data_IF_289492684194
#
_entry.id   IF_289492684194
#
_cell.length_a   1.000
_cell.length_b   1.000
_cell.length_c   1.000
_cell.angle_alpha   90.00
_cell.angle_beta   90.00
_cell.angle_gamma   90.00
#
_symmetry.space_group_name_H-M   'P 1'
#
loop_
_entity.id
_entity.type
_entity.pdbx_description
1 polymer ?
#
# COMPACT_ATOMS: atom_id res chain seq x y z
N UNK A 1 34.17 -31.28 55.49
CA UNK A 1 34.31 -29.97 54.03
C UNK A 1 33.89 -30.90 52.84
N UNK A 2 32.72 -30.63 52.56
CA UNK A 2 32.40 -31.57 50.98
C UNK A 2 32.87 -30.66 50.12
N UNK A 3 33.31 -31.74 48.98
CA UNK A 3 33.24 -31.09 47.97
C UNK A 3 32.50 -32.20 46.65
N UNK A 4 31.64 -31.72 46.13
CA UNK A 4 30.58 -32.19 45.19
C UNK A 4 31.28 -32.04 43.67
N UNK A 5 31.52 -33.08 42.97
CA UNK A 5 31.81 -33.09 41.59
C UNK A 5 30.72 -33.05 40.54
N UNK A 6 30.40 -31.58 39.96
CA UNK A 6 29.33 -31.29 39.00
C UNK A 6 29.56 -32.07 37.54
N UNK A 7 28.18 -32.53 37.45
CA UNK A 7 28.49 -33.29 35.52
C UNK A 7 28.59 -32.15 34.62
N UNK A 8 29.53 -32.67 33.70
CA UNK A 8 29.48 -31.82 32.79
C UNK A 8 28.64 -32.22 31.67
N UNK A 9 27.88 -31.62 31.32
CA UNK A 9 26.77 -31.52 30.12
C UNK A 9 27.51 -31.33 29.01
N UNK A 10 27.61 -31.71 28.06
CA UNK A 10 27.76 -31.43 26.76
C UNK A 10 26.74 -30.46 26.38
N UNK A 11 26.77 -29.34 26.05
CA UNK A 11 25.45 -28.35 25.59
C UNK A 11 26.17 -28.09 23.84
N UNK A 12 25.18 -29.19 23.18
CA UNK A 12 25.51 -29.04 21.29
C UNK A 12 25.35 -27.28 21.41
N UNK A 13 26.19 -26.51 20.68
CA UNK A 13 26.15 -25.33 20.09
C UNK A 13 25.24 -25.41 18.78
N UNK A 14 24.08 -25.91 18.82
CA UNK A 14 22.89 -25.64 17.74
C UNK A 14 22.96 -24.22 17.32
N UNK A 15 23.85 -23.78 15.99
CA UNK A 15 23.45 -22.56 15.50
C UNK A 15 21.92 -22.33 14.92
N UNK A 16 21.37 -21.78 16.17
CA UNK A 16 19.97 -21.76 15.17
C UNK A 16 19.75 -19.68 14.12
N UNK A 17 19.99 -20.56 12.79
CA UNK A 17 19.57 -19.48 11.65
C UNK A 17 19.16 -18.64 11.27
N UNK A 18 18.60 -18.00 12.34
CA UNK A 18 17.44 -16.95 12.10
C UNK A 18 16.87 -16.92 10.60
N UNK A 19 15.69 -16.92 10.31
CA UNK A 19 15.11 -17.12 8.27
C UNK A 19 15.41 -15.17 7.99
N UNK A 20 16.37 -14.81 7.22
CA UNK A 20 16.50 -13.93 6.98
C UNK A 20 15.00 -13.61 6.18
N UNK A 21 14.58 -12.23 6.61
CA UNK A 21 13.28 -11.69 6.38
C UNK A 21 13.35 -11.47 5.12
N UNK A 22 12.96 -12.27 4.09
CA UNK A 22 12.99 -12.02 2.52
C UNK A 22 12.74 -10.15 2.00
N UNK A 23 13.49 -9.72 1.10
CA UNK A 23 12.47 -8.46 0.83
C UNK A 23 11.55 -8.17 0.45
N UNK A 24 11.25 -6.58 1.26
CA UNK A 24 9.79 -6.63 0.88
C UNK A 24 8.80 -6.61 -0.35
N UNK A 25 7.89 -6.98 -0.11
CA UNK A 25 7.71 -7.15 -2.00
C UNK A 25 7.47 -5.68 -2.29
N UNK A 26 8.20 -5.84 -3.36
CA UNK A 26 8.36 -4.51 -4.28
C UNK A 26 7.14 -4.24 -5.15
N UNK A 27 5.93 -3.57 -4.53
CA UNK A 27 5.28 -3.15 -5.01
C UNK A 27 5.50 -1.97 -6.48
N UNK A 28 5.29 -2.77 -7.99
CA UNK A 28 5.07 -2.00 -8.84
C UNK A 28 4.25 -0.70 -9.34
N UNK A 29 4.73 0.68 -8.94
CA UNK A 29 3.63 1.20 -9.44
C UNK A 29 3.66 1.33 -10.99
N UNK A 30 2.07 1.22 -11.49
CA UNK A 30 1.92 1.52 -12.63
C UNK A 30 1.00 2.87 -13.27
N UNK A 31 1.41 3.67 -14.53
CA UNK A 31 0.70 4.83 -14.69
C UNK A 31 -0.43 4.00 -15.89
N UNK A 32 -1.11 4.53 -15.77
CA UNK A 32 -2.42 4.38 -16.86
C UNK A 32 -3.09 5.74 -17.29
N UNK A 33 -3.29 5.35 -18.49
CA UNK A 33 -4.22 6.69 -18.98
C UNK A 33 -5.60 6.27 -19.26
N UNK A 34 -6.73 6.49 -18.28
CA UNK A 34 -8.14 6.47 -18.35
C UNK A 34 -8.92 7.52 -19.00
N UNK A 35 -9.61 7.23 -19.93
CA UNK A 35 -10.61 7.76 -20.73
C UNK A 35 -12.54 7.60 -20.26
N UNK A 36 -12.76 8.68 -19.74
CA UNK A 36 -13.85 8.15 -19.11
C UNK A 36 -14.59 9.12 -20.27
N UNK A 37 -15.67 8.75 -20.68
CA UNK A 37 -17.25 9.68 -21.37
C UNK A 37 -18.06 9.99 -20.35
N UNK A 38 -18.22 11.40 -20.68
CA UNK A 38 -18.98 12.03 -19.97
C UNK A 38 -20.56 12.41 -19.67
N UNK A 39 -21.16 11.91 -19.00
CA UNK A 39 -22.63 11.16 -19.31
C UNK A 39 -23.28 13.14 -19.07
N UNK A 40 -24.11 13.81 -19.30
CA UNK A 40 -24.64 15.05 -19.10
C UNK A 40 -25.18 14.83 -18.02
N UNK A 41 -25.89 13.93 -17.58
CA UNK A 41 -26.71 13.98 -15.82
C UNK A 41 -26.27 12.95 -15.16
N UNK A 42 -24.93 12.61 -15.57
CA UNK A 42 -24.58 11.65 -14.69
C UNK A 42 -22.75 11.84 -13.71
N UNK A 43 -22.66 11.94 -12.71
CA UNK A 43 -21.90 12.26 -12.16
C UNK A 43 -20.60 10.80 -12.63
N UNK A 44 -19.29 11.33 -12.31
CA UNK A 44 -17.90 10.43 -12.78
C UNK A 44 -18.39 9.08 -11.73
N UNK A 45 -18.71 9.51 -10.72
CA UNK A 45 -18.76 8.30 -9.35
C UNK A 45 -17.41 8.30 -8.69
N UNK A 46 -16.53 9.88 -8.84
CA UNK A 46 -15.51 9.49 -7.78
C UNK A 46 -15.61 10.84 -6.87
N UNK A 47 -14.92 10.73 -5.72
CA UNK A 47 -14.09 11.61 -5.03
C UNK A 47 -12.82 11.53 -4.61
N UNK A 48 -12.04 12.72 -4.73
CA UNK A 48 -10.53 13.50 -4.49
C UNK A 48 -10.35 13.50 -3.48
N UNK A 49 -9.20 13.43 -2.94
CA UNK A 49 -8.66 14.55 -1.71
C UNK A 49 -7.07 14.27 -1.33
N UNK A 50 -6.72 15.38 -0.73
CA UNK A 50 -4.93 15.10 -1.20
C UNK A 50 -4.92 16.76 -1.77
N UNK A 51 -3.93 17.01 -2.30
CA UNK A 51 -3.30 18.16 -2.91
C UNK A 51 -2.36 18.81 -1.90
N UNK A 52 -1.67 20.28 -2.48
CA UNK A 52 -0.73 21.03 -2.00
C UNK A 52 -1.02 21.66 -0.62
N UNK A 53 -2.58 22.36 -0.63
CA UNK A 53 -2.94 23.09 0.32
C UNK A 53 -4.06 22.31 1.57
N UNK A 54 -3.94 21.03 1.32
CA UNK A 54 -5.24 19.97 2.00
C UNK A 54 -4.03 18.90 2.98
N UNK A 55 -4.53 18.49 3.28
CA UNK A 55 -4.10 17.25 4.57
C UNK A 55 -4.20 16.75 3.91
N UNK A 56 -2.66 15.86 3.74
CA UNK A 56 -2.60 14.58 2.94
C UNK A 56 -3.22 13.70 3.36
N UNK A 57 -3.76 12.95 2.04
CA UNK A 57 -4.62 11.53 1.91
C UNK A 57 -3.42 10.19 2.21
N UNK A 58 -2.77 10.03 2.26
CA UNK A 58 -1.96 9.29 2.24
C UNK A 58 -0.18 9.07 2.69
N UNK A 59 0.04 9.45 3.78
CA UNK A 59 1.49 9.41 4.55
C UNK A 59 1.48 10.80 4.38
N UNK A 60 2.88 10.97 4.35
CA UNK A 60 3.60 12.46 3.91
C UNK A 60 3.44 12.95 1.65
N UNK A 61 3.16 11.47 1.07
CA UNK A 61 2.39 12.28 -0.17
C UNK A 61 1.59 13.65 -0.20
N UNK A 62 1.55 14.30 -0.77
CA UNK A 62 0.78 15.43 -1.19
C UNK A 62 -0.11 15.70 -2.20
N UNK A 63 0.18 14.32 -3.20
CA UNK A 63 -0.53 14.23 -4.45
C UNK A 63 -2.22 14.19 -4.47
N UNK A 64 -2.90 14.09 -5.08
CA UNK A 64 -4.02 13.81 -5.68
C UNK A 64 -4.21 12.57 -5.77
N UNK A 65 -5.46 12.16 -4.84
CA UNK A 65 -6.12 10.67 -4.70
C UNK A 65 -7.43 10.12 -4.54
N UNK A 66 -7.86 9.23 -5.26
CA UNK A 66 -9.57 8.95 -5.38
C UNK A 66 -9.29 8.16 -3.81
N UNK A 67 -10.63 9.31 -3.27
CA UNK A 67 -10.77 8.81 -1.81
C UNK A 67 -11.98 8.07 -1.35
N UNK A 68 -12.82 8.00 -2.71
CA UNK A 68 -14.29 6.91 -2.92
C UNK A 68 -14.29 6.98 -4.29
N UNK A 69 -14.80 5.56 -4.12
CA UNK A 69 -15.32 5.18 -6.22
C UNK A 69 -16.38 4.48 -5.65
N UNK A 70 -17.31 5.28 -6.77
CA UNK A 70 -19.11 4.15 -6.51
C UNK A 70 -18.56 3.02 -7.77
N UNK A 71 -19.17 2.10 -7.52
CA UNK A 71 -18.85 0.96 -7.90
C UNK A 71 -19.97 0.50 -9.36
N UNK A 72 -20.49 1.24 -9.33
CA UNK A 72 -21.33 1.29 -10.36
C UNK A 72 -21.25 2.89 -11.62
N UNK A 73 -20.06 3.01 -11.01
CA UNK A 73 -20.29 4.82 -11.39
C UNK A 73 -19.15 4.78 -12.76
N UNK A 74 -19.22 5.72 -12.94
CA UNK A 74 -18.19 5.86 -14.58
C UNK A 74 -17.05 5.51 -14.08
N UNK A 75 -16.77 5.96 -13.45
CA UNK A 75 -15.04 6.45 -13.14
C UNK A 75 -14.79 4.57 -12.92
N UNK A 76 -15.59 3.71 -12.00
CA UNK A 76 -15.21 2.72 -11.72
C UNK A 76 -15.45 1.48 -12.96
N UNK A 77 -16.05 1.87 -13.98
CA UNK A 77 -16.45 1.04 -15.12
C UNK A 77 -14.96 1.24 -15.98
N UNK A 78 -14.57 2.24 -16.12
CA UNK A 78 -13.15 2.89 -17.02
C UNK A 78 -11.84 2.41 -15.92
N UNK A 79 -12.04 1.65 -15.14
CA UNK A 79 -11.15 0.88 -14.54
C UNK A 79 -10.54 1.62 -13.26
N UNK A 80 -11.21 2.81 -12.72
CA UNK A 80 -10.05 3.35 -11.94
C UNK A 80 -10.59 2.36 -10.45
N UNK A 81 -9.29 2.48 -9.70
CA UNK A 81 -9.73 1.99 -8.39
C UNK A 81 -9.03 2.91 -6.75
N UNK A 82 -9.66 2.70 -5.72
CA UNK A 82 -9.57 3.35 -4.51
C UNK A 82 -8.32 3.23 -4.64
N UNK A 83 -7.71 5.02 -4.06
CA UNK A 83 -6.77 4.98 -3.68
C UNK A 83 -5.87 5.71 -5.51
N UNK A 84 -6.15 5.32 -6.09
CA UNK A 84 -5.47 5.90 -7.45
C UNK A 84 -4.75 6.50 -7.07
N UNK A 85 -3.81 7.38 -7.62
CA UNK A 85 -3.36 8.54 -7.77
C UNK A 85 -2.75 9.55 -9.16
N UNK A 86 -3.75 10.73 -8.92
CA UNK A 86 -3.84 11.00 -10.33
C UNK A 86 -3.02 12.12 -10.62
N UNK A 87 -2.41 12.03 -12.04
CA UNK A 87 -1.28 13.02 -12.11
C UNK A 87 -1.14 13.50 -12.84
N UNK A 88 -2.74 13.62 -13.81
CA UNK A 88 -2.94 14.88 -15.03
C UNK A 88 -4.21 14.24 -15.36
N UNK A 89 -4.89 15.99 -15.36
CA UNK A 89 -6.26 15.43 -16.59
C UNK A 89 -6.51 16.20 -17.87
N UNK A 90 -6.85 15.64 -18.50
CA UNK A 90 -6.44 16.13 -19.79
C UNK A 90 -7.90 16.54 -20.48
#
# INVERSE_FOLDING_TARGET
MMAAAAAASSASSGHFSQPVPGPPPSTQQIRLNIQIERQPEASLGLTIAGGYSSAPFRGNDLGIFISRLTETGLAYAAGLRLGDKILKVI
#
